data_IF_082692291607
#
_entry.id   IF_082692291607
#
_cell.length_a   1.000
_cell.length_b   1.000
_cell.length_c   1.000
_cell.angle_alpha   90.00
_cell.angle_beta   90.00
_cell.angle_gamma   90.00
#
_symmetry.space_group_name_H-M   'P 1'
#
loop_
_entity.id
_entity.type
_entity.pdbx_description
1 polymer ?
#
# COMPACT_ATOMS: atom_id res chain seq x y z
N UNK A 1 53.46 44.20 53.08
CA UNK A 1 52.12 44.78 52.60
C UNK A 1 51.37 44.12 51.86
N UNK A 2 50.13 43.41 52.65
CA UNK A 2 49.45 42.08 52.26
C UNK A 2 48.83 41.99 50.51
N UNK A 3 48.64 40.73 50.43
CA UNK A 3 47.97 40.49 49.27
C UNK A 3 47.62 39.44 49.08
N UNK A 4 46.95 38.46 49.74
CA UNK A 4 46.36 37.09 49.61
C UNK A 4 44.97 37.27 48.91
N UNK A 5 45.63 36.36 47.09
CA UNK A 5 44.61 36.13 46.47
C UNK A 5 44.16 34.80 46.48
N UNK A 6 42.86 34.73 47.16
CA UNK A 6 42.01 33.67 46.97
C UNK A 6 41.66 33.74 45.40
N UNK A 7 41.44 31.75 45.08
CA UNK A 7 41.13 31.54 43.96
C UNK A 7 39.55 30.83 44.37
N UNK A 8 38.42 31.29 44.15
CA UNK A 8 37.18 30.45 44.44
C UNK A 8 37.57 29.87 43.46
N UNK A 9 37.38 28.38 43.42
CA UNK A 9 37.04 27.55 42.33
C UNK A 9 35.32 27.60 42.00
N UNK A 10 34.48 28.11 41.58
CA UNK A 10 33.64 27.81 41.31
C UNK A 10 32.91 27.01 40.24
N UNK A 11 32.72 25.96 40.57
CA UNK A 11 31.93 24.23 40.07
C UNK A 11 30.15 24.92 39.36
N UNK A 12 30.89 25.44 38.36
CA UNK A 12 29.58 24.88 37.14
C UNK A 12 28.83 23.86 37.40
N UNK A 13 28.38 22.90 37.93
CA UNK A 13 26.93 22.21 38.30
C UNK A 13 26.12 21.92 36.67
N UNK A 14 26.60 22.02 35.49
CA UNK A 14 25.61 21.97 34.50
C UNK A 14 24.76 20.51 35.17
N UNK A 15 23.48 20.64 35.23
CA UNK A 15 22.45 19.92 35.69
C UNK A 15 21.57 19.55 33.56
N UNK A 16 22.39 18.79 33.28
CA UNK A 16 21.35 18.24 31.68
C UNK A 16 20.25 17.82 32.13
N UNK A 17 19.59 18.71 31.63
CA UNK A 17 18.33 18.33 31.67
C UNK A 17 17.92 17.50 30.52
N UNK A 18 18.24 15.69 30.87
CA UNK A 18 17.59 14.83 29.78
C UNK A 18 16.57 15.29 29.36
N UNK A 19 16.05 15.53 28.06
CA UNK A 19 14.45 15.20 28.01
C UNK A 19 14.56 13.55 27.51
N UNK A 20 13.63 13.10 28.96
CA UNK A 20 12.98 11.67 27.83
C UNK A 20 12.19 12.38 27.16
N UNK A 21 12.60 11.58 25.97
CA UNK A 21 11.89 11.58 25.05
C UNK A 21 10.53 10.57 25.80
N UNK A 22 9.29 11.13 25.36
CA UNK A 22 8.01 10.03 25.95
C UNK A 22 8.21 9.02 25.04
N UNK A 23 8.40 7.68 25.62
CA UNK A 23 8.11 6.52 24.92
C UNK A 23 7.03 6.47 24.34
N UNK A 24 6.50 6.74 23.02
CA UNK A 24 5.26 6.34 22.41
C UNK A 24 5.14 5.26 21.07
N UNK A 25 3.68 4.44 21.72
CA UNK A 25 3.23 3.89 20.81
C UNK A 25 2.98 4.16 19.44
N UNK A 26 3.92 3.71 18.34
CA UNK A 26 3.56 4.17 16.67
C UNK A 26 3.00 3.52 16.11
N UNK A 27 1.71 3.69 15.17
CA UNK A 27 1.13 2.42 13.69
C UNK A 27 1.74 3.27 12.38
N UNK A 28 1.70 2.55 11.95
CA UNK A 28 1.86 2.83 10.38
C UNK A 28 0.78 3.42 10.11
N UNK A 29 0.61 4.29 8.75
CA UNK A 29 -0.23 5.44 8.44
C UNK A 29 -1.30 4.41 7.97
N UNK A 30 -1.44 3.25 7.55
CA UNK A 30 -2.60 2.02 7.03
C UNK A 30 -3.20 1.62 7.87
N UNK A 31 -2.85 1.75 9.61
CA UNK A 31 -2.91 1.31 10.72
C UNK A 31 -3.95 2.64 11.20
N UNK A 32 -4.83 2.90 10.75
CA UNK A 32 -6.16 3.77 11.35
C UNK A 32 -6.94 3.99 11.61
N UNK A 33 -7.54 5.12 12.51
CA UNK A 33 -9.16 5.19 12.67
C UNK A 33 -9.89 4.76 10.78
N UNK A 34 -11.16 4.47 10.74
CA UNK A 34 -12.24 4.35 9.42
C UNK A 34 -11.58 3.65 8.50
N UNK A 35 -10.48 2.65 8.94
CA UNK A 35 -9.95 1.74 8.19
C UNK A 35 -10.59 0.42 7.80
N UNK A 36 -10.54 -0.27 6.87
CA UNK A 36 -11.50 -1.94 6.69
C UNK A 36 -10.08 -2.70 6.94
N UNK A 37 -10.45 -3.74 8.09
CA UNK A 37 -9.65 -4.87 7.85
C UNK A 37 -10.25 -6.19 7.03
N UNK A 38 -9.48 -7.02 6.14
CA UNK A 38 -9.68 -8.08 5.72
C UNK A 38 -10.26 -9.19 6.66
N UNK A 39 -11.73 -9.60 6.30
CA UNK A 39 -12.65 -10.42 6.93
C UNK A 39 -11.91 -12.00 6.68
N UNK A 40 -12.18 -12.98 7.29
CA UNK A 40 -11.83 -14.24 6.93
C UNK A 40 -10.33 -15.41 6.83
N UNK A 41 -9.60 -13.70 7.23
CA UNK A 41 -8.15 -14.04 7.35
C UNK A 41 -7.57 -13.74 8.91
N UNK A 42 -6.63 -14.42 9.19
CA UNK A 42 -6.24 -13.79 10.73
C UNK A 42 -5.66 -12.69 10.33
N UNK A 43 -6.08 -11.45 11.33
CA UNK A 43 -5.60 -9.92 11.62
C UNK A 43 -4.26 -9.87 11.94
N UNK A 44 -3.19 -8.90 11.29
CA UNK A 44 -2.03 -8.74 11.30
C UNK A 44 -1.88 -7.51 11.88
N UNK A 45 -1.72 -6.70 12.68
CA UNK A 45 -1.38 -5.61 13.42
C UNK A 45 -0.03 -5.11 13.62
N UNK A 46 0.67 -4.08 13.26
CA UNK A 46 1.99 -4.00 13.83
C UNK A 46 1.92 -2.74 14.09
N UNK A 47 3.14 -1.83 14.48
CA UNK A 47 3.70 -1.04 14.92
C UNK A 47 4.95 -0.63 15.26
N UNK A 48 5.40 0.38 15.60
CA UNK A 48 7.22 0.60 16.72
C UNK A 48 6.55 0.88 18.34
N UNK A 49 7.54 0.59 18.83
CA UNK A 49 7.52 0.69 20.47
C UNK A 49 9.12 0.87 20.77
N UNK A 50 9.00 1.06 22.47
CA UNK A 50 10.43 0.94 22.82
C UNK A 50 10.48 -0.33 23.03
N UNK A 51 12.56 -0.82 22.19
CA UNK A 51 12.32 -2.55 22.52
C UNK A 51 11.70 -2.72 24.03
N UNK A 52 11.49 -4.14 23.82
CA UNK A 52 11.03 -5.30 24.91
C UNK A 52 9.73 -4.83 25.44
N UNK A 53 8.93 -3.29 25.10
CA UNK A 53 7.91 -3.01 25.45
C UNK A 53 7.11 -3.98 24.69
N UNK A 54 6.30 -4.27 26.01
CA UNK A 54 4.78 -5.78 25.66
C UNK A 54 3.55 -5.00 25.29
N UNK A 55 3.67 -4.56 23.55
CA UNK A 55 2.41 -4.15 22.95
C UNK A 55 1.07 -5.19 22.91
N UNK A 56 0.14 -4.91 23.46
CA UNK A 56 -1.12 -5.44 23.73
C UNK A 56 -1.88 -4.79 22.67
N UNK A 57 -2.85 -5.94 21.36
CA UNK A 57 -4.11 -5.61 20.86
C UNK A 57 -5.17 -6.09 21.23
N UNK A 58 -6.35 -5.58 20.92
CA UNK A 58 -8.01 -5.71 21.28
C UNK A 58 -8.88 -5.38 20.16
N UNK A 59 -9.39 -6.12 19.82
CA UNK A 59 -11.02 -6.03 19.23
C UNK A 59 -11.79 -6.87 19.05
N UNK A 60 -12.83 -5.98 19.80
CA UNK A 60 -14.39 -7.16 20.18
C UNK A 60 -13.67 -7.55 21.55
N UNK A 61 -13.72 -8.55 21.28
CA UNK A 61 -13.61 -9.96 22.93
C UNK A 61 -12.15 -10.65 22.40
N UNK A 62 -11.60 -10.57 21.17
CA UNK A 62 -10.27 -10.80 20.71
C UNK A 62 -8.83 -9.87 21.27
N UNK A 63 -8.01 -10.48 21.28
CA UNK A 63 -6.83 -10.23 22.01
C UNK A 63 -5.69 -10.68 21.84
N UNK A 64 -4.51 -10.14 21.24
CA UNK A 64 -3.47 -10.71 21.07
C UNK A 64 -2.20 -9.82 21.55
N UNK A 65 -0.69 -9.97 22.22
CA UNK A 65 -0.22 -9.56 22.83
C UNK A 65 1.44 -10.22 22.13
N UNK A 66 2.45 -9.18 21.61
CA UNK A 66 3.77 -9.32 21.28
C UNK A 66 5.10 -8.52 21.96
N UNK A 67 5.61 -8.55 22.43
CA UNK A 67 7.19 -7.68 22.55
C UNK A 67 7.53 -7.15 21.52
N UNK A 68 8.08 -5.42 21.53
CA UNK A 68 8.92 -5.14 20.41
C UNK A 68 9.70 -5.43 20.42
N UNK A 69 10.61 -6.05 19.59
CA UNK A 69 12.03 -6.66 19.14
C UNK A 69 13.47 -5.12 19.18
N UNK A 70 14.61 -5.84 19.20
CA UNK A 70 15.53 -5.04 19.23
C UNK A 70 15.43 -3.44 18.20
N UNK A 71 14.80 -3.97 17.14
CA UNK A 71 14.54 -2.73 16.15
C UNK A 71 13.30 -1.65 16.63
N UNK A 72 12.47 -1.71 18.00
CA UNK A 72 11.61 -1.43 17.91
C UNK A 72 9.89 -2.16 17.50
N UNK A 73 10.17 -3.23 16.38
CA UNK A 73 8.78 -3.36 15.99
C UNK A 73 8.23 -4.59 16.54
N UNK A 74 6.87 -4.37 16.67
CA UNK A 74 6.07 -4.94 17.18
C UNK A 74 5.16 -5.41 16.28
N UNK A 75 4.51 -6.99 16.25
CA UNK A 75 3.55 -7.13 15.36
C UNK A 75 2.48 -7.94 16.31
N UNK A 76 1.12 -8.52 16.13
CA UNK A 76 0.41 -9.19 16.39
C UNK A 76 -0.57 -9.64 15.54
N UNK A 77 -0.97 -11.25 15.85
CA UNK A 77 -2.05 -11.90 14.92
C UNK A 77 -3.14 -11.60 15.77
N UNK A 78 -4.53 -11.39 15.42
CA UNK A 78 -5.59 -11.38 15.75
C UNK A 78 -6.35 -12.88 15.29
N UNK A 79 -7.48 -13.50 15.95
CA UNK A 79 -8.38 -14.38 15.09
C UNK A 79 -8.92 -13.95 13.78
N UNK A 80 -9.42 -14.84 12.44
CA UNK A 80 -9.94 -13.96 11.73
C UNK A 80 -11.76 -13.53 11.99
N UNK A 81 -12.22 -13.13 11.48
CA UNK A 81 -12.98 -11.84 11.97
C UNK A 81 -14.17 -12.18 11.05
N UNK A 82 -15.36 -12.43 11.12
CA UNK A 82 -16.83 -12.04 10.06
C UNK A 82 -16.95 -10.70 9.54
N UNK A 83 -17.40 -10.44 8.59
CA UNK A 83 -17.47 -9.04 8.13
C UNK A 83 -18.15 -8.14 9.22
N UNK A 84 -18.21 -6.99 9.23
CA UNK A 84 -18.85 -5.92 10.10
C UNK A 84 -18.23 -5.14 10.75
N UNK A 85 -18.48 -4.36 12.16
CA UNK A 85 -18.40 -3.07 12.41
C UNK A 85 -19.32 -2.47 12.46
N UNK A 86 -18.97 -1.17 13.02
CA UNK A 86 -17.69 -0.30 13.46
C UNK A 86 -17.12 -1.33 15.19
N UNK A 87 -16.26 -1.77 14.49
CA UNK A 87 -15.02 -1.80 15.92
C UNK A 87 -14.51 -0.71 16.42
N UNK A 88 -13.82 -0.89 17.35
CA UNK A 88 -12.68 -0.14 18.25
C UNK A 88 -11.62 -0.98 18.57
N UNK A 89 -10.49 -0.28 18.37
CA UNK A 89 -9.21 -1.43 18.38
C UNK A 89 -7.84 -0.43 19.19
N UNK A 90 -7.95 -1.00 20.45
CA UNK A 90 -6.95 -0.87 21.40
C UNK A 90 -5.79 -1.76 21.27
N UNK A 91 -5.34 -0.30 21.36
CA UNK A 91 -3.38 -1.09 20.99
C UNK A 91 -3.15 -0.33 22.36
N UNK A 92 -2.19 -1.18 22.92
CA UNK A 92 -1.51 -0.96 24.92
C UNK A 92 -0.10 -1.16 24.63
N UNK A 93 0.86 -0.15 24.64
CA UNK A 93 2.05 -0.54 24.88
C UNK A 93 2.99 0.92 25.63
N UNK A 94 3.93 1.43 25.35
CA UNK A 94 4.13 2.46 26.24
C UNK A 94 3.50 3.68 26.18
N UNK A 95 2.79 3.99 25.13
CA UNK A 95 1.07 4.67 25.24
C UNK A 95 -0.18 3.90 24.94
N UNK A 96 -1.29 4.47 24.83
CA UNK A 96 -2.43 4.09 24.69
C UNK A 96 -2.81 4.74 23.68
N UNK A 97 -3.54 3.83 22.52
CA UNK A 97 -3.65 3.84 20.82
C UNK A 97 -5.36 3.63 20.73
N UNK A 98 -6.04 4.25 20.96
CA UNK A 98 -7.63 3.82 20.51
C UNK A 98 -8.02 3.91 18.72
N UNK A 99 -7.98 3.01 18.13
CA UNK A 99 -8.72 3.41 16.64
C UNK A 99 -10.07 3.02 16.81
N UNK A 100 -11.31 4.58 16.23
CA UNK A 100 -11.90 4.11 16.21
C UNK A 100 -12.50 3.80 14.64
N UNK A 101 -14.13 3.53 14.41
CA UNK A 101 -14.57 2.95 13.30
C UNK A 101 -14.20 2.50 12.20
N UNK A 102 -13.17 1.09 12.91
CA UNK A 102 -12.45 -0.15 12.21
C UNK A 102 -14.17 -0.63 11.64
N UNK A 103 -13.83 -1.03 10.47
CA UNK A 103 -15.02 -2.07 9.68
C UNK A 103 -13.82 -3.92 9.61
N UNK A 104 -14.90 -4.79 9.38
CA UNK A 104 -14.16 -6.06 8.82
C UNK A 104 -14.96 -5.91 7.68
N UNK A 105 -13.89 -6.60 6.97
CA UNK A 105 -14.69 -6.21 5.27
C UNK A 105 -13.72 -6.89 4.21
N UNK A 106 -14.03 -6.62 2.67
CA UNK A 106 -13.05 -6.74 1.52
C UNK A 106 -12.01 -5.78 1.63
N UNK A 107 -10.67 -6.38 1.47
CA UNK A 107 -9.88 -4.97 1.21
C UNK A 107 -9.22 -5.45 -0.44
N UNK A 108 -9.51 -4.59 -1.04
CA UNK A 108 -8.43 -4.58 -2.45
C UNK A 108 -7.48 -3.44 -2.61
N UNK A 109 -6.16 -4.11 -3.41
CA UNK A 109 -5.26 -3.49 -3.56
C UNK A 109 -5.74 -2.78 -5.10
N UNK A 110 -6.01 -1.54 -5.31
CA UNK A 110 -5.99 -0.53 -6.55
C UNK A 110 -4.40 0.44 -7.42
N UNK A 111 -4.05 -0.78 -8.12
CA UNK A 111 -2.75 -0.14 -8.57
C UNK A 111 -2.38 0.02 -9.89
N UNK A 112 -1.25 0.47 -10.26
CA UNK A 112 -0.95 0.76 -12.14
C UNK A 112 -0.77 1.91 -12.24
N UNK A 113 -1.04 2.38 -13.30
CA UNK A 113 -0.56 4.23 -13.80
C UNK A 113 -1.41 5.07 -14.14
N UNK A 114 -1.65 6.08 -14.76
CA UNK A 114 -2.94 7.16 -14.79
C UNK A 114 -4.40 6.45 -15.33
N UNK A 115 -4.61 5.30 -15.52
CA UNK A 115 -6.28 5.15 -15.62
C UNK A 115 -6.68 4.28 -14.39
N UNK A 116 -5.58 4.04 -12.99
CA UNK A 116 -6.18 3.50 -12.18
C UNK A 116 -6.19 4.62 -11.44
N UNK A 117 -5.24 5.86 -11.50
CA UNK A 117 -5.22 7.00 -10.87
C UNK A 117 -6.24 8.00 -11.21
N UNK A 118 -6.94 7.90 -12.09
CA UNK A 118 -8.36 8.61 -12.49
C UNK A 118 -8.80 8.57 -11.40
N UNK A 119 -9.78 9.53 -11.33
CA UNK A 119 -10.64 10.02 -10.35
C UNK A 119 -11.75 9.83 -10.55
N UNK A 120 -12.84 9.89 -9.27
CA UNK A 120 -14.12 10.00 -9.76
C UNK A 120 -14.86 10.87 -10.61
N UNK A 121 -14.10 12.48 -9.85
CA UNK A 121 -14.56 13.75 -10.32
C UNK A 121 -13.97 13.71 -11.76
N UNK A 122 -13.18 12.54 -12.59
CA UNK A 122 -12.75 12.93 -14.16
C UNK A 122 -13.46 12.00 -14.47
N UNK A 123 -14.50 11.43 -13.99
CA UNK A 123 -15.29 10.62 -14.75
C UNK A 123 -16.62 11.06 -15.57
N UNK A 124 -16.85 9.87 -16.26
CA UNK A 124 -17.91 10.50 -17.32
C UNK A 124 -19.25 11.01 -17.00
N UNK A 125 -19.76 10.86 -15.31
CA UNK A 125 -20.95 11.58 -14.47
C UNK A 125 -20.96 11.65 -13.37
N UNK A 126 -19.54 12.86 -13.20
CA UNK A 126 -19.14 13.08 -11.57
C UNK A 126 -19.98 13.79 -10.68
N UNK A 127 -20.69 14.51 -11.67
CA UNK A 127 -21.85 15.07 -10.37
C UNK A 127 -22.71 14.68 -10.22
N UNK A 128 -23.88 13.49 -10.48
CA UNK A 128 -24.14 12.76 -10.07
C UNK A 128 -23.70 11.48 -9.71
N UNK A 129 -22.25 10.65 -9.49
CA UNK A 129 -21.66 9.78 -8.92
C UNK A 129 -21.75 10.63 -7.70
N UNK A 130 -20.92 11.75 -7.52
CA UNK A 130 -20.70 12.50 -6.03
C UNK A 130 -21.29 12.50 -6.00
N UNK A 131 -22.55 13.70 -5.78
CA UNK A 131 -24.07 13.59 -4.99
C UNK A 131 -24.83 12.07 -4.60
N UNK A 132 -24.53 11.08 -5.58
CA UNK A 132 -24.92 10.00 -5.12
C UNK A 132 -24.12 8.80 -3.94
N UNK A 133 -23.00 9.37 -3.66
CA UNK A 133 -21.91 8.59 -3.22
C UNK A 133 -21.89 8.69 -1.30
N UNK A 134 -22.91 8.00 -1.09
CA UNK A 134 -23.52 7.53 0.30
C UNK A 134 -23.45 6.16 0.60
N UNK A 135 -21.94 5.42 0.56
CA UNK A 135 -21.75 4.12 0.52
C UNK A 135 -20.27 4.17 1.87
N UNK A 136 -20.74 4.98 3.22
CA UNK A 136 -19.78 4.75 4.26
C UNK A 136 -18.81 3.85 4.50
N UNK A 137 -19.89 2.52 4.22
CA UNK A 137 -18.85 0.83 4.16
C UNK A 137 -17.84 0.59 3.05
N UNK A 138 -17.78 1.79 2.08
CA UNK A 138 -16.41 1.88 1.25
C UNK A 138 -15.71 2.53 1.72
N UNK A 139 -14.65 2.59 1.83
CA UNK A 139 -13.09 2.87 2.76
C UNK A 139 -12.17 3.16 1.52
N UNK A 140 -11.44 4.39 1.17
CA UNK A 140 -9.82 4.61 0.27
C UNK A 140 -9.30 4.75 1.29
N UNK A 141 -7.94 4.61 1.05
CA UNK A 141 -6.95 5.06 1.42
C UNK A 141 -5.69 5.34 -0.02
N UNK A 142 -5.60 6.60 0.15
CA UNK A 142 -4.54 7.15 -1.36
C UNK A 142 -3.26 7.06 -0.78
N UNK A 143 -1.99 6.25 -0.89
CA UNK A 143 -0.78 5.69 -0.87
C UNK A 143 -0.13 7.22 -2.02
N UNK A 144 0.93 7.89 -1.26
CA UNK A 144 1.32 9.14 -1.79
C UNK A 144 2.44 8.37 -3.05
N UNK A 145 2.95 8.91 -3.99
CA UNK A 145 3.88 8.89 -4.57
C UNK A 145 5.30 9.33 -4.01
N UNK A 146 5.48 7.98 -3.83
CA UNK A 146 6.99 7.89 -3.19
C UNK A 146 8.09 6.85 -3.64
N UNK A 147 8.67 6.76 -3.91
CA UNK A 147 9.89 6.26 -4.73
C UNK A 147 10.85 5.99 -3.90
N UNK A 148 11.70 5.05 -3.65
CA UNK A 148 12.43 4.79 -2.83
C UNK A 148 13.31 3.47 -2.87
N UNK A 149 14.68 4.37 -2.17
CA UNK A 149 15.80 2.88 -2.88
C UNK A 149 15.96 1.95 -1.99
N UNK A 150 15.12 1.96 -1.10
CA UNK A 150 14.95 0.83 -0.26
C UNK A 150 13.57 0.80 -0.01
N UNK A 151 13.09 -0.75 0.01
CA UNK A 151 11.56 -0.99 1.18
C UNK A 151 11.43 -0.12 2.89
N UNK A 152 9.89 1.00 2.35
CA UNK A 152 9.61 1.78 3.50
C UNK A 152 9.04 0.91 4.67
N UNK A 153 9.37 1.24 5.92
CA UNK A 153 8.48 0.68 6.53
C UNK A 153 7.07 1.15 6.97
N UNK A 154 7.05 1.90 6.47
CA UNK A 154 5.71 3.27 6.46
C UNK A 154 4.81 3.55 5.06
N UNK A 155 3.80 4.01 4.84
CA UNK A 155 3.79 5.45 4.06
C UNK A 155 3.44 6.64 4.45
N UNK A 156 3.85 7.87 3.83
CA UNK A 156 3.42 9.06 4.47
C UNK A 156 1.67 9.39 4.10
N UNK A 157 0.90 8.63 4.22
CA UNK A 157 -0.88 8.42 3.64
C UNK A 157 -1.57 9.36 4.63
N UNK A 158 -2.36 10.09 3.86
CA UNK A 158 -3.71 10.44 4.82
C UNK A 158 -4.40 9.55 5.27
N UNK A 159 -5.07 9.67 6.16
CA UNK A 159 -6.20 9.02 6.68
C UNK A 159 -7.59 8.03 6.06
N UNK A 160 -7.59 6.92 6.18
CA UNK A 160 -9.14 6.27 5.64
C UNK A 160 -10.10 6.97 5.75
N UNK A 161 -10.75 7.00 4.19
CA UNK A 161 -11.82 8.13 4.29
C UNK A 161 -13.07 6.85 3.71
N UNK A 162 -14.29 7.45 4.02
CA UNK A 162 -15.57 6.78 3.72
C UNK A 162 -15.78 7.66 2.75
N UNK A 163 -16.65 6.76 1.56
CA UNK A 163 -17.43 7.22 0.32
C UNK A 163 -18.44 8.33 1.01
N UNK A 164 -18.46 9.43 0.68
CA UNK A 164 -19.79 10.11 0.84
C UNK A 164 -19.31 11.48 0.04
N UNK A 165 -20.37 12.50 -0.49
CA UNK A 165 -20.30 13.52 -1.46
C UNK A 165 -19.38 14.17 -1.47
N UNK A 166 -18.47 14.48 -0.15
CA UNK A 166 -17.22 15.45 0.15
C UNK A 166 -15.96 14.48 -0.56
N UNK A 167 -15.85 13.35 -0.60
CA UNK A 167 -14.74 12.69 -0.28
C UNK A 167 -14.67 11.49 -2.03
N UNK A 168 -15.84 11.07 -2.36
CA UNK A 168 -15.75 10.50 -3.05
C UNK A 168 -15.15 11.06 -4.87
N UNK A 169 -15.46 12.13 -4.89
CA UNK A 169 -14.25 12.77 -6.02
C UNK A 169 -12.62 12.92 -6.09
N UNK A 170 -12.76 12.06 -4.96
CA UNK A 170 -11.02 12.11 -4.61
C UNK A 170 -10.59 11.02 -4.94
N UNK A 171 -11.66 9.53 -4.94
CA UNK A 171 -11.04 8.31 -4.98
C UNK A 171 -10.39 7.94 -6.46
N UNK A 172 -9.76 6.78 -6.74
CA UNK A 172 -9.33 6.13 -7.99
C UNK A 172 -11.05 5.56 -8.44
N UNK A 173 -11.48 5.96 -10.08
CA UNK A 173 -12.53 5.96 -10.43
C UNK A 173 -12.90 4.41 -10.15
N UNK A 174 -11.99 3.75 -11.22
CA UNK A 174 -11.95 2.25 -11.13
C UNK A 174 -11.59 1.22 -9.65
N UNK A 175 -10.94 1.98 -9.08
CA UNK A 175 -11.49 1.59 -7.68
C UNK A 175 -12.80 1.84 -6.77
N UNK A 176 -13.43 2.96 -6.77
CA UNK A 176 -14.61 3.14 -6.90
C UNK A 176 -15.89 2.39 -6.89
N UNK A 177 -15.70 2.56 -8.38
CA UNK A 177 -16.66 1.64 -9.57
C UNK A 177 -16.59 0.24 -8.75
N UNK A 178 -15.67 -0.25 -8.94
CA UNK A 178 -15.30 -2.09 -8.50
C UNK A 178 -16.23 -1.80 -6.83
N UNK A 179 -15.59 -1.14 -6.06
CA UNK A 179 -15.98 -1.64 -4.94
C UNK A 179 -17.48 -1.34 -4.48
N UNK A 180 -18.26 -0.14 -5.46
CA UNK A 180 -19.54 0.03 -5.55
C UNK A 180 -20.26 -1.76 -5.82
N UNK A 181 -19.46 -1.89 -7.03
CA UNK A 181 -20.22 -3.09 -7.29
C UNK A 181 -20.42 -4.18 -6.90
N UNK A 182 -18.85 -4.47 -6.06
CA UNK A 182 -18.69 -5.87 -5.04
C UNK A 182 -19.16 -5.61 -3.95
N UNK A 183 -19.39 -4.82 -3.07
CA UNK A 183 -20.32 -4.45 -1.91
C UNK A 183 -21.54 -4.45 -2.74
N UNK A 184 -22.36 -4.20 -3.36
CA UNK A 184 -23.91 -4.50 -3.77
C UNK A 184 -24.01 -6.06 -3.98
N UNK A 185 -22.74 -6.97 -4.40
CA UNK A 185 -22.91 -8.31 -4.57
C UNK A 185 -23.17 -8.81 -3.13
N UNK A 186 -21.96 -7.96 -2.04
CA UNK A 186 -21.46 -9.49 -0.86
C UNK A 186 -21.85 -8.81 0.21
N UNK A 187 -22.85 -7.78 -0.08
CA UNK A 187 -23.44 -6.53 1.22
C UNK A 187 -22.48 -6.71 2.74
N UNK A 188 -21.28 -6.69 2.48
CA UNK A 188 -19.87 -6.22 3.25
C UNK A 188 -19.27 -5.27 3.10
N UNK A 189 -18.34 -4.41 4.15
CA UNK A 189 -18.02 -3.37 3.85
C UNK A 189 -16.85 -4.02 2.69
N UNK A 190 -16.51 -2.72 2.18
CA UNK A 190 -14.93 -2.82 1.18
C UNK A 190 -14.08 -1.93 1.42
N UNK A 191 -12.85 -1.95 1.88
CA UNK A 191 -11.09 -1.33 1.83
C UNK A 191 -10.96 -1.04 0.40
N UNK A 192 -10.38 0.03 -0.25
CA UNK A 192 -9.85 0.30 -1.69
C UNK A 192 -8.53 0.79 -1.15
N UNK A 193 -6.95 0.23 -1.17
CA UNK A 193 -5.46 0.87 -1.10
C UNK A 193 -5.48 1.62 -2.42
N UNK A 194 -5.73 2.92 -2.59
CA UNK A 194 -5.05 3.35 -4.10
C UNK A 194 -3.47 3.21 -3.82
N UNK A 195 -2.93 2.18 -4.80
CA UNK A 195 -1.34 3.04 -4.62
C UNK A 195 -0.94 3.05 -6.31
N UNK A 196 -1.00 3.78 -6.76
CA UNK A 196 -1.12 4.36 -8.40
C UNK A 196 -0.40 5.59 -8.96
N UNK A 197 0.15 5.56 -9.95
CA UNK A 197 0.94 6.49 -10.24
C UNK A 197 0.95 6.27 -12.01
N UNK A 198 0.11 7.94 -12.85
CA UNK A 198 0.49 8.02 -14.33
C UNK A 198 1.72 7.77 -14.62
N UNK A 199 2.04 7.15 -15.82
CA UNK A 199 2.81 7.35 -16.87
C UNK A 199 3.78 6.22 -16.40
N UNK A 200 3.64 4.94 -15.11
CA UNK A 200 4.61 4.54 -14.85
C UNK A 200 4.67 2.94 -15.75
N UNK A 201 6.02 2.48 -15.64
CA UNK A 201 6.08 0.79 -16.41
C UNK A 201 6.06 0.20 -15.04
N UNK A 202 5.67 -1.14 -15.51
CA UNK A 202 5.43 -2.25 -14.39
C UNK A 202 6.76 -2.58 -13.64
N UNK A 203 7.64 -2.64 -14.12
CA UNK A 203 9.03 -2.53 -13.35
C UNK A 203 9.06 -2.18 -12.11
N UNK A 204 8.81 -0.80 -11.61
CA UNK A 204 9.16 -0.34 -10.81
C UNK A 204 8.25 -0.78 -9.63
N UNK A 205 6.61 -1.57 -10.04
CA UNK A 205 6.27 -1.84 -8.96
C UNK A 205 6.41 -3.66 -8.33
N UNK A 206 7.17 -4.32 -9.32
CA UNK A 206 7.50 -5.59 -9.43
C UNK A 206 8.85 -6.00 -8.05
N UNK A 207 8.05 -6.37 -7.11
CA UNK A 207 8.96 -6.80 -6.05
C UNK A 207 10.76 -7.79 -6.58
N UNK A 208 11.77 -7.98 -5.55
CA UNK A 208 12.76 -8.80 -5.91
C UNK A 208 12.93 -10.04 -6.37
N UNK A 209 11.56 -10.61 -5.57
CA UNK A 209 11.19 -12.17 -5.59
C UNK A 209 10.43 -12.27 -7.14
N UNK A 210 9.70 -11.58 -7.78
CA UNK A 210 8.68 -11.50 -8.87
C UNK A 210 9.70 -11.77 -9.94
N UNK A 211 10.72 -10.57 -10.05
CA UNK A 211 11.64 -10.75 -11.19
C UNK A 211 12.44 -11.96 -11.23
N UNK A 212 12.70 -12.36 -9.97
CA UNK A 212 13.45 -13.92 -9.98
C UNK A 212 13.42 -14.89 -10.06
N UNK A 213 11.75 -14.79 -9.88
CA UNK A 213 10.90 -16.04 -10.60
C UNK A 213 10.38 -16.71 -11.93
N UNK A 214 10.69 -15.45 -13.01
CA UNK A 214 10.53 -15.83 -14.21
C UNK A 214 11.85 -15.44 -15.14
N UNK A 215 12.41 -16.16 -15.57
CA UNK A 215 13.70 -17.00 -16.52
C UNK A 215 13.93 -15.74 -17.80
N UNK A 216 12.56 -15.38 -18.21
CA UNK A 216 12.98 -14.31 -19.37
C UNK A 216 13.14 -12.66 -18.87
N UNK A 217 13.76 -12.86 -17.38
CA UNK A 217 13.87 -11.60 -17.06
C UNK A 217 15.11 -11.82 -15.98
N UNK A 218 15.42 -12.45 -16.34
CA UNK A 218 17.11 -12.64 -16.26
C UNK A 218 17.95 -11.67 -15.88
N UNK A 219 18.08 -10.83 -16.86
CA UNK A 219 19.00 -9.32 -16.74
C UNK A 219 18.58 -8.61 -15.67
N UNK A 220 17.18 -8.42 -15.64
CA UNK A 220 16.75 -7.56 -14.42
C UNK A 220 17.08 -7.90 -13.28
N UNK A 221 16.59 -9.69 -12.86
CA UNK A 221 16.89 -10.05 -11.40
C UNK A 221 18.87 -10.59 -11.69
N UNK A 222 19.75 -10.43 -12.15
CA UNK A 222 20.83 -10.54 -11.95
C UNK A 222 21.47 -8.97 -11.73
N UNK A 223 20.59 -8.07 -11.73
CA UNK A 223 20.71 -6.89 -11.92
C UNK A 223 20.29 -5.87 -10.50
N UNK A 224 19.88 -6.42 -9.77
CA UNK A 224 18.52 -6.17 -8.94
C UNK A 224 19.45 -4.79 -7.81
N UNK A 225 20.62 -5.32 -7.24
CA UNK A 225 21.55 -4.46 -7.15
C UNK A 225 21.98 -2.93 -7.25
N UNK A 226 21.56 -3.05 -8.59
CA UNK A 226 22.22 -1.53 -9.08
C UNK A 226 20.54 -0.88 -9.64
N UNK A 227 19.86 -1.21 -8.57
CA UNK A 227 18.20 -0.61 -8.73
C UNK A 227 17.68 -0.01 -7.44
N UNK A 228 16.81 1.28 -7.56
CA UNK A 228 16.31 1.87 -8.76
C UNK A 228 17.68 2.78 -8.85
N UNK A 229 17.52 3.29 -10.07
CA UNK A 229 18.52 4.61 -10.14
C UNK A 229 18.48 6.02 -10.01
N UNK A 230 19.07 6.42 -9.82
CA UNK A 230 18.89 7.99 -9.28
C UNK A 230 18.83 9.37 -10.31
N UNK A 231 18.27 9.98 -11.02
CA UNK A 231 18.69 11.22 -11.73
C UNK A 231 20.25 11.98 -11.36
N UNK A 232 19.87 12.68 -12.19
CA UNK A 232 21.97 13.45 -12.36
C UNK A 232 21.61 14.44 -11.02
N UNK A 233 20.33 14.71 -10.37
CA UNK A 233 19.95 14.99 -9.00
C UNK A 233 20.03 14.89 -7.74
N UNK A 234 20.71 13.13 -7.57
CA UNK A 234 19.89 12.20 -6.94
C UNK A 234 19.26 11.62 -6.31
N UNK A 235 17.97 11.89 -7.43
CA UNK A 235 16.80 12.11 -7.35
C UNK A 235 16.39 10.29 -7.49
N UNK A 236 15.58 9.39 -7.27
CA UNK A 236 14.92 8.14 -7.25
C UNK A 236 14.42 8.46 -8.52
N UNK A 237 14.55 7.64 -9.56
CA UNK A 237 13.90 7.74 -11.02
C UNK A 237 12.61 6.36 -10.68
N UNK A 238 11.31 7.15 -10.17
CA UNK A 238 10.28 6.30 -10.22
C UNK A 238 9.81 5.34 -11.63
N UNK A 239 10.54 5.51 -12.45
CA UNK A 239 10.57 4.22 -14.00
C UNK A 239 11.61 3.27 -14.06
N UNK A 240 11.99 3.27 -12.80
CA UNK A 240 13.03 2.17 -12.64
C UNK A 240 12.48 0.90 -11.70
N UNK A 241 13.03 -0.17 -11.99
CA UNK A 241 12.73 -1.36 -11.13
C UNK A 241 12.92 -1.10 -9.87
N UNK A 242 11.84 -1.79 -8.43
CA UNK A 242 11.91 -1.47 -7.55
C UNK A 242 11.64 0.10 -6.91
N UNK A 243 11.78 0.87 -7.59
CA UNK A 243 11.48 2.64 -6.98
C UNK A 243 10.10 2.34 -6.24
N UNK A 244 9.25 2.06 -7.17
CA UNK A 244 7.56 2.05 -6.38
C UNK A 244 6.82 1.07 -5.33
N UNK A 245 7.73 0.03 -5.33
CA UNK A 245 7.66 -1.30 -4.87
C UNK A 245 7.96 -1.16 -3.48
N UNK A 246 9.07 -0.40 -3.18
CA UNK A 246 9.82 0.24 -2.24
C UNK A 246 8.97 1.14 -1.12
N UNK A 247 8.71 2.11 -2.25
CA UNK A 247 7.95 3.26 -1.32
C UNK A 247 6.97 2.93 -1.12
N UNK A 248 6.05 2.20 -1.89
CA UNK A 248 4.58 2.34 -2.56
C UNK A 248 3.87 0.95 -2.13
N UNK A 249 4.32 -0.29 -2.02
CA UNK A 249 4.17 -1.51 -1.79
C UNK A 249 4.77 -2.22 -0.68
N UNK A 250 6.25 -2.76 -0.58
CA UNK A 250 6.17 -3.05 0.69
C UNK A 250 6.16 -2.52 1.88
N UNK A 251 5.66 -0.92 2.33
CA UNK A 251 4.98 -0.28 3.29
C UNK A 251 3.94 -0.76 3.76
N UNK A 252 3.20 -1.48 2.41
CA UNK A 252 1.74 -1.67 2.79
C UNK A 252 1.65 -3.21 3.57
N UNK A 253 2.86 -4.20 3.62
CA UNK A 253 3.03 -5.44 3.87
C UNK A 253 2.97 -5.59 5.29
N UNK A 254 2.87 -6.12 6.23
CA UNK A 254 1.75 -7.24 5.71
C UNK A 254 0.40 -6.77 6.26
N UNK A 255 -0.39 -5.67 5.73
CA UNK A 255 -2.02 -5.45 5.57
C UNK A 255 -2.46 -6.49 4.78
N UNK A 256 -3.51 -7.39 5.34
CA UNK A 256 -4.14 -8.61 5.13
C UNK A 256 -5.05 -7.89 3.56
N UNK A 257 -4.95 -8.56 2.61
CA UNK A 257 -5.78 -7.93 1.47
C UNK A 257 -6.61 -9.24 1.01
N UNK A 258 -8.01 -8.90 -0.14
CA UNK A 258 -8.43 -9.87 -0.45
C UNK A 258 -7.57 -10.78 -2.10
N UNK A 259 -7.14 -9.21 -2.52
CA UNK A 259 -6.51 -9.46 -3.95
C UNK A 259 -6.45 -8.31 -4.47
N UNK A 260 -6.15 -8.08 -5.69
CA UNK A 260 -5.58 -6.84 -6.12
C UNK A 260 -6.40 -6.41 -7.23
N UNK A 261 -6.55 -4.98 -7.97
CA UNK A 261 -6.62 -4.70 -9.54
C UNK A 261 -6.05 -4.24 -10.11
N UNK A 262 -5.67 -4.14 -11.21
CA UNK A 262 -4.52 -3.76 -11.79
C UNK A 262 -4.28 -2.89 -13.27
N UNK A 263 -4.20 -1.97 -13.20
CA UNK A 263 -4.71 -0.89 -14.45
C UNK A 263 -3.47 -0.61 -15.55
N UNK A 264 -2.74 -1.08 -15.86
CA UNK A 264 -1.49 -0.53 -16.50
C UNK A 264 -1.41 -1.20 -17.74
N UNK A 265 -0.28 -0.80 -18.29
CA UNK A 265 0.35 -0.77 -19.95
C UNK A 265 0.90 -0.32 -20.92
N UNK A 266 0.11 1.04 -20.98
CA UNK A 266 0.25 1.99 -21.81
C UNK A 266 1.92 2.65 -21.89
N UNK A 267 2.49 2.78 -20.54
CA UNK A 267 4.13 3.30 -20.66
C UNK A 267 5.20 1.83 -20.76
N UNK A 268 4.55 0.85 -20.92
CA UNK A 268 5.11 -0.92 -21.66
C UNK A 268 4.84 -1.11 -22.87
N UNK A 269 3.74 -0.33 -23.73
CA UNK A 269 3.30 -0.67 -25.25
C UNK A 269 4.30 -0.58 -25.94
N UNK A 270 4.74 -1.64 -26.79
CA UNK A 270 5.49 -2.16 -27.59
C UNK A 270 6.19 -3.32 -26.96
N UNK A 271 6.17 -3.28 -26.29
CA UNK A 271 6.90 -4.49 -25.31
C UNK A 271 6.82 -6.30 -26.05
N UNK A 272 5.27 -6.25 -26.69
CA UNK A 272 4.94 -7.25 -27.01
C UNK A 272 4.66 -8.25 -26.08
N UNK A 273 4.68 -9.98 -26.27
CA UNK A 273 4.74 -10.76 -25.29
C UNK A 273 5.92 -10.69 -23.84
N UNK A 274 6.90 -9.66 -24.26
CA UNK A 274 7.59 -9.51 -22.81
C UNK A 274 6.75 -8.97 -22.02
N UNK A 275 5.65 -7.83 -21.94
CA UNK A 275 4.45 -7.45 -21.18
C UNK A 275 4.19 -8.72 -20.28
N UNK A 276 3.70 -9.97 -20.68
CA UNK A 276 3.22 -11.14 -20.18
C UNK A 276 4.55 -11.61 -19.17
N UNK A 277 5.47 -11.76 -19.41
CA UNK A 277 6.27 -12.52 -18.52
C UNK A 277 6.73 -11.38 -17.51
N UNK A 278 5.90 -9.96 -17.70
CA UNK A 278 6.52 -9.03 -16.52
C UNK A 278 4.81 -8.99 -15.73
N UNK A 279 3.79 -9.26 -16.20
CA UNK A 279 3.06 -9.44 -15.66
C UNK A 279 3.22 -10.63 -14.44
N UNK A 280 3.95 -11.95 -15.57
CA UNK A 280 4.17 -13.21 -14.22
C UNK A 280 4.62 -13.18 -13.36
N UNK A 281 5.89 -12.16 -13.30
CA UNK A 281 6.60 -11.36 -12.10
C UNK A 281 6.05 -11.02 -11.34
N UNK A 282 5.03 -9.83 -11.64
CA UNK A 282 4.48 -8.91 -10.84
C UNK A 282 2.91 -9.61 -9.67
N UNK A 283 2.75 -10.77 -10.34
CA UNK A 283 1.44 -11.26 -9.90
C UNK A 283 2.38 -12.44 -9.21
N UNK A 284 3.22 -13.25 -9.08
CA UNK A 284 3.83 -13.92 -8.16
C UNK A 284 4.50 -13.11 -7.56
N UNK A 285 5.39 -11.92 -7.53
CA UNK A 285 6.00 -11.57 -7.00
C UNK A 285 4.87 -10.80 -5.26
N UNK A 286 3.67 -10.29 -6.20
CA UNK A 286 2.86 -9.72 -4.79
C UNK A 286 2.20 -11.29 -4.03
N UNK A 287 1.74 -11.92 -4.72
CA UNK A 287 1.63 -13.16 -4.12
C UNK A 287 2.22 -14.03 -2.99
N UNK A 288 3.26 -13.89 -3.19
CA UNK A 288 4.68 -13.79 -2.32
C UNK A 288 5.07 -12.93 -1.34
N UNK A 289 4.70 -11.67 -1.27
CA UNK A 289 4.63 -10.59 -0.59
C UNK A 289 3.47 -11.01 1.19
N UNK A 290 2.61 -11.17 0.06
CA UNK A 290 1.24 -11.60 1.10
C UNK A 290 0.93 -13.00 1.63
N UNK A 291 1.87 -13.92 1.10
CA UNK A 291 1.97 -15.62 1.16
C UNK A 291 1.01 -15.87 1.18
N UNK A 292 0.39 -15.97 -0.11
CA UNK A 292 -0.82 -15.91 -0.84
C UNK A 292 -1.27 -16.41 -2.25
N UNK A 293 -0.49 -17.66 -2.49
CA UNK A 293 -0.11 -18.60 -3.57
C UNK A 293 -1.54 -18.08 -4.68
N UNK A 294 -2.76 -17.90 -4.06
CA UNK A 294 -4.30 -17.88 -5.20
C UNK A 294 -4.29 -16.54 -4.76
N UNK A 295 -4.23 -15.58 -4.27
CA UNK A 295 -4.51 -14.73 -3.58
C UNK A 295 -5.10 -14.01 -5.64
N UNK A 296 -6.72 -13.26 -5.52
CA UNK A 296 -7.06 -12.78 -7.04
C UNK A 296 -6.28 -11.95 -7.14
N UNK A 297 -6.12 -11.79 -8.93
CA UNK A 297 -5.39 -10.79 -9.56
C UNK A 297 -6.31 -10.59 -10.46
N UNK A 298 -7.04 -9.29 -10.71
CA UNK A 298 -7.48 -8.63 -11.94
C UNK A 298 -7.32 -7.54 -12.62
N UNK A 299 -6.58 -7.63 -13.91
CA UNK A 299 -6.45 -6.50 -14.73
C UNK A 299 -7.45 -6.31 -15.91
N UNK A 300 -6.94 -4.80 -16.25
CA UNK A 300 -7.45 -4.33 -17.79
C UNK A 300 -6.82 -4.47 -19.07
N UNK A 301 -7.59 -4.82 -19.57
CA UNK A 301 -7.15 -4.36 -21.15
C UNK A 301 -7.03 -3.02 -21.68
N UNK A 302 -6.05 -2.87 -22.29
CA UNK A 302 -5.96 -1.37 -22.34
C UNK A 302 -6.85 -0.76 -23.70
N UNK A 303 -7.82 0.54 -23.09
CA UNK A 303 -8.75 0.24 -23.85
C UNK A 303 -8.00 0.94 -25.45
N UNK A 304 -8.77 1.21 -26.21
CA UNK A 304 -8.63 1.33 -27.68
C UNK A 304 -7.92 2.92 -27.82
N UNK A 305 -6.83 3.51 -28.03
CA UNK A 305 -6.38 4.62 -28.08
C UNK A 305 -5.48 4.67 -29.28
N UNK A 306 -5.42 6.11 -30.24
CA UNK A 306 -4.50 5.76 -31.29
C UNK A 306 -3.22 6.33 -30.73
N UNK A 307 -2.28 5.65 -30.44
CA UNK A 307 -0.91 6.28 -29.62
C UNK A 307 -0.21 6.68 -31.07
N UNK A 308 0.03 7.79 -31.23
CA UNK A 308 0.39 8.58 -32.47
C UNK A 308 0.15 8.34 -33.95
N UNK A 309 -1.74 8.42 -33.85
CA UNK A 309 -2.48 8.04 -34.93
C UNK A 309 -2.25 7.06 -35.50
N UNK A 310 -1.31 5.76 -34.98
CA UNK A 310 -1.89 4.52 -35.24
C UNK A 310 -2.43 3.58 -34.20
N UNK A 311 -2.89 2.78 -35.25
CA UNK A 311 -4.89 2.36 -34.50
C UNK A 311 -4.57 0.64 -33.90
N UNK A 312 -2.77 0.33 -35.05
CA UNK A 312 -2.44 -1.14 -34.63
C UNK A 312 -1.42 -1.42 -33.65
N UNK A 313 -0.76 -0.42 -32.62
CA UNK A 313 -0.20 -0.25 -31.73
C UNK A 313 -0.63 -1.01 -30.23
N UNK A 314 -1.77 -0.93 -30.31
CA UNK A 314 -2.05 -1.74 -28.98
C UNK A 314 -2.05 -3.34 -29.33
N UNK A 315 -2.44 -4.08 -30.13
CA UNK A 315 -2.44 -5.63 -31.25
C UNK A 315 -0.96 -6.24 -29.92
N UNK A 316 -0.02 -6.23 -30.13
CA UNK A 316 0.87 -6.68 -29.20
C UNK A 316 0.48 -6.74 -27.62
N UNK A 317 0.39 -5.89 -27.05
CA UNK A 317 0.03 -5.54 -25.33
C UNK A 317 -1.34 -6.17 -25.14
N UNK A 318 -2.52 -6.26 -26.05
CA UNK A 318 -3.86 -6.88 -25.75
C UNK A 318 -3.35 -8.16 -25.89
N UNK A 319 -2.66 -8.86 -26.56
CA UNK A 319 -1.64 -10.24 -27.05
C UNK A 319 -1.48 -10.58 -25.52
N UNK A 320 -0.22 -9.63 -25.01
CA UNK A 320 0.39 -10.09 -23.63
C UNK A 320 -0.91 -9.96 -22.51
N UNK A 321 -1.77 -9.25 -22.70
CA UNK A 321 -2.59 -9.40 -21.43
C UNK A 321 -3.42 -10.25 -21.65
N UNK A 322 -4.50 -10.96 -22.67
CA UNK A 322 -5.09 -11.74 -22.76
C UNK A 322 -4.18 -13.22 -22.73
N UNK A 323 -2.59 -13.49 -23.10
CA UNK A 323 -1.93 -14.15 -22.65
C UNK A 323 -1.78 -14.23 -20.79
N UNK A 324 -1.87 -13.71 -20.42
CA UNK A 324 -1.63 -12.94 -18.93
C UNK A 324 -2.94 -14.10 -18.12
N UNK A 325 -4.33 -13.98 -18.48
CA UNK A 325 -5.42 -15.36 -18.50
C UNK A 325 -4.67 -16.79 -18.24
N UNK A 326 -3.89 -16.99 -18.51
CA UNK A 326 -2.92 -18.31 -18.22
C UNK A 326 -2.52 -18.32 -16.80
N UNK A 327 -2.02 -17.08 -16.26
CA UNK A 327 -1.84 -17.47 -15.08
C UNK A 327 -3.56 -17.81 -13.65
N UNK A 328 -3.39 -18.97 -13.12
CA UNK A 328 -4.01 -19.38 -12.48
C UNK A 328 -4.73 -17.81 -11.04
N UNK A 329 -5.94 -17.93 -11.00
CA UNK A 329 -6.75 -17.42 -9.94
C UNK A 329 -6.46 -15.66 -10.60
N UNK A 330 -6.29 -15.67 -12.09
CA UNK A 330 -6.76 -14.27 -12.83
C UNK A 330 -8.09 -13.86 -13.29
N UNK A 331 -8.25 -12.20 -14.08
CA UNK A 331 -9.34 -12.38 -14.56
C UNK A 331 -8.72 -10.83 -15.31
N UNK A 332 -9.56 -10.90 -16.49
CA UNK A 332 -9.21 -9.53 -17.14
C UNK A 332 -10.78 -8.76 -17.54
N UNK A 333 -10.84 -7.65 -17.41
CA UNK A 333 -12.12 -6.45 -17.87
C UNK A 333 -11.30 -6.34 -19.19
N UNK A 334 -12.61 -6.10 -20.01
CA UNK A 334 -12.23 -5.85 -21.38
C UNK A 334 -13.49 -4.98 -22.10
#
# INVERSE_FOLDING_TARGET
MKLTRMFALAALVAAGWATSALAETKLPAIINDHMVLQRDRPIVLWGWDDPGTEVTVSIGDSKASAKAGDDGRWQVELPKMAAGGPHKVMVKGSSERTLDDVLVGEVWLCSGQSNMEWTVAASDNPKEEIAAANHPQIRHIKVPHSPADSPQKDVNAGPWQPASPATAGNFTGVGYYFARHLQSELGVPIGIIGSNWGGTRIEPWTPPVGFKSVPALKDIAENLDKFPSKNDKGQINHQTPLALYNGMIAPLVPFQIRGAIWYQGESNNGEGMLYHEKMKALISGWRSLWNDPDMPFYFVQLAPFTYGGDPTRLAGIWEAQTATLSVPNTGMAV
#
